data_IF_740383827604
#
_entry.id   IF_740383827604
#
_cell.length_a   1.000
_cell.length_b   1.000
_cell.length_c   1.000
_cell.angle_alpha   90.00
_cell.angle_beta   90.00
_cell.angle_gamma   90.00
#
_symmetry.space_group_name_H-M   'P 1'
#
loop_
_entity.id
_entity.type
_entity.pdbx_description
1 polymer ?
#
# COMPACT_ATOMS: atom_id res chain seq x y z
N UNK A 1 -0.81 1.09 19.27
CA UNK A 1 -1.46 0.71 18.43
C UNK A 1 -2.09 1.65 17.08
N UNK A 2 -1.61 1.71 15.66
CA UNK A 2 -1.73 2.89 14.85
C UNK A 2 -3.27 2.85 14.65
N UNK A 3 -3.74 4.01 14.16
CA UNK A 3 -5.22 4.42 13.56
C UNK A 3 -4.85 4.50 11.85
N UNK A 4 -5.25 3.48 10.96
CA UNK A 4 -5.25 3.39 9.86
C UNK A 4 -6.79 3.92 9.07
N UNK A 5 -6.76 4.56 7.83
CA UNK A 5 -8.13 4.55 7.14
C UNK A 5 -7.68 4.20 5.81
N UNK A 6 -8.84 3.26 4.83
CA UNK A 6 -8.82 3.04 3.49
C UNK A 6 -7.89 4.65 2.69
N UNK A 7 -7.13 4.05 1.88
CA UNK A 7 -6.67 5.32 1.14
C UNK A 7 -5.51 5.92 1.74
N UNK A 8 -4.71 5.91 3.24
CA UNK A 8 -4.11 6.47 3.27
C UNK A 8 -2.60 5.56 2.83
N UNK A 9 -1.46 6.39 3.11
CA UNK A 9 -0.16 6.08 2.61
C UNK A 9 0.52 6.00 3.84
N UNK A 10 1.11 4.83 3.70
CA UNK A 10 2.56 4.71 5.15
C UNK A 10 3.86 4.10 4.67
N UNK A 11 4.68 4.81 5.66
CA UNK A 11 5.52 3.90 5.43
C UNK A 11 5.74 2.25 6.18
N UNK A 12 5.84 1.19 5.65
CA UNK A 12 6.36 0.38 6.51
C UNK A 12 7.42 -0.18 6.49
N UNK A 13 7.75 -0.71 7.81
CA UNK A 13 8.84 -1.33 7.88
C UNK A 13 9.20 -2.67 8.12
N UNK A 14 9.23 -3.52 7.26
CA UNK A 14 8.86 -4.76 7.50
C UNK A 14 10.18 -5.82 7.40
N UNK A 15 10.06 -6.88 8.28
CA UNK A 15 11.02 -7.52 8.45
C UNK A 15 11.52 -8.29 7.56
N UNK A 16 12.88 -8.42 7.44
CA UNK A 16 13.58 -9.30 6.03
C UNK A 16 12.99 -10.97 6.70
N UNK A 17 12.92 -12.08 5.62
CA UNK A 17 12.95 -13.48 5.81
C UNK A 17 14.05 -13.71 6.09
N UNK A 18 14.07 -14.34 7.15
CA UNK A 18 15.48 -15.54 7.92
C UNK A 18 16.59 -15.07 8.61
N UNK A 19 15.88 -14.05 9.15
CA UNK A 19 16.08 -13.64 10.27
C UNK A 19 17.61 -12.27 10.26
N UNK A 20 17.53 -11.52 8.95
CA UNK A 20 18.28 -10.78 8.92
C UNK A 20 17.99 -9.72 9.69
N UNK A 21 18.90 -8.48 10.38
CA UNK A 21 18.73 -8.04 11.54
C UNK A 21 18.27 -6.26 10.10
N UNK A 22 18.90 -6.47 9.26
CA UNK A 22 18.28 -5.47 7.88
C UNK A 22 16.77 -5.39 7.55
N UNK A 23 15.89 -5.21 8.20
CA UNK A 23 14.38 -4.85 7.49
C UNK A 23 14.60 -3.52 6.31
N UNK A 24 13.68 -3.87 5.69
CA UNK A 24 13.27 -3.08 4.23
C UNK A 24 11.98 -2.13 4.72
N UNK A 25 12.38 -0.84 4.73
CA UNK A 25 11.49 0.25 4.04
C UNK A 25 10.98 0.28 2.77
N UNK A 26 9.44 0.34 2.99
CA UNK A 26 8.36 0.31 1.76
C UNK A 26 7.32 1.16 1.79
N UNK A 27 7.18 2.13 1.10
CA UNK A 27 5.53 2.81 1.13
C UNK A 27 4.50 1.66 0.36
N UNK A 28 3.48 1.51 1.18
CA UNK A 28 1.78 0.76 1.20
C UNK A 28 0.65 1.64 0.68
N UNK A 29 0.05 1.27 0.70
CA UNK A 29 -1.49 2.11 0.11
C UNK A 29 -2.40 0.89 0.98
N UNK A 30 -3.17 1.71 2.34
CA UNK A 30 -4.16 0.70 2.81
C UNK A 30 -4.91 0.54 2.08
N UNK A 31 -5.86 -0.67 1.88
CA UNK A 31 -6.61 -0.52 0.98
C UNK A 31 -8.18 -1.50 1.35
N UNK A 32 -7.28 -2.03 3.00
CA UNK A 32 -8.75 -2.79 3.95
C UNK A 32 -9.61 -1.45 4.43
N UNK A 33 -10.77 -1.98 4.07
CA UNK A 33 -12.25 -1.50 4.09
C UNK A 33 -12.49 -0.59 5.76
N UNK A 34 -12.48 0.56 6.29
CA UNK A 34 -12.92 1.00 7.43
C UNK A 34 -13.46 0.39 8.40
N UNK A 35 -14.36 -0.11 8.65
CA UNK A 35 -14.76 -1.25 9.15
C UNK A 35 -13.91 -2.38 10.15
N UNK A 36 -12.97 -2.44 9.09
CA UNK A 36 -11.82 -3.63 9.71
C UNK A 36 -10.71 -2.95 10.46
N UNK A 37 -10.66 -1.78 9.53
CA UNK A 37 -9.40 -1.04 10.20
C UNK A 37 -9.49 -0.27 11.75
N UNK A 38 -11.00 -0.66 11.96
CA UNK A 38 -11.58 0.16 13.01
C UNK A 38 -11.48 -1.09 14.21
N UNK A 39 -11.53 -2.37 13.58
CA UNK A 39 -11.91 -3.64 14.60
C UNK A 39 -10.36 -3.84 15.25
N UNK A 40 -10.33 -4.63 16.04
CA UNK A 40 -8.95 -5.38 16.91
C UNK A 40 -8.65 -6.82 15.91
N UNK A 41 -8.54 -6.24 14.57
CA UNK A 41 -7.73 -7.10 13.81
C UNK A 41 -6.49 -6.98 13.58
N UNK A 42 -4.87 -7.31 14.18
CA UNK A 42 -4.08 -7.08 13.85
C UNK A 42 -2.93 -6.34 12.71
N UNK A 43 -3.87 -6.68 11.64
CA UNK A 43 -3.32 -6.71 10.41
C UNK A 43 -4.00 -5.61 9.57
N UNK A 44 -3.43 -4.88 8.43
CA UNK A 44 -3.92 -4.52 7.42
C UNK A 44 -3.53 -4.46 6.35
N UNK A 45 -4.43 -4.80 5.15
CA UNK A 45 -4.24 -5.29 3.92
C UNK A 45 -3.99 -3.82 3.35
N UNK A 46 -3.05 -4.53 2.39
CA UNK A 46 -2.31 -3.27 2.11
C UNK A 46 -1.59 -3.54 0.34
N UNK A 47 -1.57 -2.50 -0.41
CA UNK A 47 -0.93 -2.28 -1.46
C UNK A 47 0.41 -1.90 -1.79
N UNK A 48 1.73 -2.67 -1.86
CA UNK A 48 3.15 -1.67 -2.20
C UNK A 48 3.66 -0.68 -3.19
N UNK A 49 4.12 -0.12 -2.97
CA UNK A 49 4.57 0.83 -4.02
C UNK A 49 5.92 0.53 -4.18
N UNK A 50 6.31 0.78 -5.08
CA UNK A 50 7.86 0.85 -5.75
C UNK A 50 7.82 1.83 -6.69
N UNK A 51 9.30 2.35 -6.90
CA UNK A 51 9.82 3.22 -7.66
C UNK A 51 10.13 3.04 -9.04
N UNK A 52 10.04 1.68 -9.14
CA UNK A 52 10.95 0.69 -10.17
C UNK A 52 9.40 0.73 -11.21
N UNK A 53 9.51 1.69 -12.57
CA UNK A 53 8.24 2.45 -12.93
C UNK A 53 8.31 1.22 -14.26
N UNK A 54 9.46 0.00 -13.95
CA UNK A 54 9.26 -0.86 -15.60
C UNK A 54 8.01 -1.29 -15.68
N UNK A 55 7.25 -2.13 -14.90
CA UNK A 55 5.70 -2.59 -15.07
C UNK A 55 4.19 -1.57 -14.90
N UNK A 56 4.93 -0.52 -14.74
CA UNK A 56 3.83 0.84 -15.00
C UNK A 56 2.63 0.03 -15.48
N UNK A 57 2.63 -0.54 -16.65
CA UNK A 57 1.14 -0.43 -17.95
C UNK A 57 1.07 -1.98 -17.13
N UNK A 58 2.10 -2.95 -16.67
CA UNK A 58 1.14 -4.08 -16.47
C UNK A 58 -0.24 -4.15 -16.13
N UNK A 59 -1.12 -4.97 -16.54
CA UNK A 59 -2.48 -5.16 -15.53
C UNK A 59 -2.22 -5.56 -14.11
N UNK A 60 -3.39 -4.67 -13.47
CA UNK A 60 -3.56 -4.81 -11.96
C UNK A 60 -2.11 -3.98 -11.30
N UNK A 61 -1.70 -2.66 -12.25
CA UNK A 61 -0.69 -2.10 -11.86
C UNK A 61 -1.09 -0.50 -12.19
N UNK A 62 -0.84 0.30 -10.91
CA UNK A 62 -1.41 1.95 -10.82
C UNK A 62 -0.43 2.85 -10.98
N UNK A 63 0.21 3.71 -12.11
CA UNK A 63 1.12 4.34 -11.85
C UNK A 63 0.47 6.11 -10.65
N UNK A 64 1.46 6.33 -10.18
CA UNK A 64 1.18 7.57 -9.08
C UNK A 64 2.47 8.52 -9.14
N UNK A 65 2.07 9.30 -9.73
CA UNK A 65 3.32 10.72 -9.35
C UNK A 65 3.49 10.86 -8.11
N UNK A 66 4.45 11.28 -7.74
CA UNK A 66 4.96 12.13 -6.55
C UNK A 66 4.08 13.04 -6.36
N UNK A 67 3.77 13.96 -6.87
CA UNK A 67 2.45 14.93 -6.63
C UNK A 67 1.64 14.39 -5.93
N UNK A 68 1.01 13.13 -6.63
CA UNK A 68 -0.48 12.22 -5.91
C UNK A 68 -0.08 11.37 -4.34
N UNK A 69 1.23 11.11 -4.33
CA UNK A 69 1.39 10.45 -3.39
C UNK A 69 2.17 11.08 -2.28
N UNK A 70 2.92 12.59 -2.42
CA UNK A 70 3.87 12.92 -1.57
C UNK A 70 4.90 12.32 -1.14
N UNK A 71 5.24 11.03 -1.87
CA UNK A 71 6.86 10.88 -2.03
C UNK A 71 7.46 11.42 -2.90
N UNK A 72 8.80 10.82 -2.91
CA UNK A 72 9.66 11.80 -3.65
C UNK A 72 10.34 11.45 -4.86
N UNK A 73 9.59 10.32 -5.02
CA UNK A 73 9.83 9.77 -6.47
C UNK A 73 8.37 9.39 -7.10
N UNK A 74 8.40 9.19 -8.12
CA UNK A 74 6.91 8.28 -8.96
C UNK A 74 6.87 6.97 -8.35
N UNK A 75 6.11 6.46 -8.41
CA UNK A 75 5.49 5.26 -7.84
C UNK A 75 4.67 4.13 -8.61
N UNK A 76 4.77 2.87 -8.94
CA UNK A 76 3.58 2.15 -8.84
C UNK A 76 2.92 1.08 -8.37
N UNK A 77 1.42 1.22 -8.03
CA UNK A 77 0.82 0.49 -6.88
C UNK A 77 0.86 -0.80 -7.80
N UNK A 78 1.33 -2.17 -6.99
CA UNK A 78 1.32 -3.30 -7.64
C UNK A 78 0.40 -3.69 -7.06
N UNK A 79 -0.94 -4.00 -7.58
CA UNK A 79 -2.21 -5.02 -6.89
C UNK A 79 -2.16 -5.74 -6.66
N UNK A 80 -1.29 -6.76 -7.98
CA UNK A 80 -1.30 -8.21 -7.81
C UNK A 80 -0.30 -8.18 -6.10
N UNK A 81 0.63 -7.96 -5.71
CA UNK A 81 1.27 -8.09 -4.74
C UNK A 81 0.76 -7.88 -2.94
N UNK A 82 -0.89 -7.66 -3.42
CA UNK A 82 -1.63 -7.49 -1.87
C UNK A 82 -1.53 -8.06 -0.80
N UNK A 83 -1.25 -7.47 0.28
CA UNK A 83 -0.76 -8.30 1.33
C UNK A 83 -0.74 -7.55 2.16
N UNK A 84 -0.94 -8.57 3.72
CA UNK A 84 -1.88 -8.27 5.06
C UNK A 84 -0.10 -7.82 5.54
N UNK A 85 -0.45 -6.55 6.12
CA UNK A 85 0.89 -5.84 7.10
C UNK A 85 0.57 -6.04 8.52
N UNK A 86 1.10 -6.28 9.30
CA UNK A 86 0.97 -5.88 10.57
C UNK A 86 0.36 -4.69 11.19
N UNK A 87 -0.09 -3.97 12.12
CA UNK A 87 0.06 -2.38 12.58
C UNK A 87 1.23 -2.47 12.93
N UNK A 88 1.68 -3.02 13.45
CA UNK A 88 2.80 -2.78 14.42
C UNK A 88 4.29 -2.22 13.74
N UNK A 89 4.24 -2.50 12.59
CA UNK A 89 5.37 -2.52 11.11
C UNK A 89 4.50 -0.82 10.40
N UNK A 90 3.53 -0.29 10.81
CA UNK A 90 3.21 1.08 9.89
C UNK A 90 3.64 2.39 10.90
N UNK A 91 5.07 2.91 10.41
CA UNK A 91 5.85 3.57 10.91
C UNK A 91 5.86 4.69 10.89
N UNK A 92 5.25 5.56 9.51
CA UNK A 92 4.84 6.36 9.63
C UNK A 92 3.81 7.10 8.46
N UNK A 93 2.94 8.01 8.36
CA UNK A 93 1.69 8.39 8.03
C UNK A 93 2.43 9.42 6.47
N UNK A 94 2.30 9.28 5.23
CA UNK A 94 2.53 10.21 4.52
C UNK A 94 1.76 10.76 4.24
N UNK A 95 0.12 10.43 3.64
CA UNK A 95 -0.77 10.95 3.15
C UNK A 95 -2.06 10.32 3.36
N UNK A 96 -2.86 10.84 2.41
CA UNK A 96 -3.81 10.00 1.71
C UNK A 96 -4.05 10.13 0.53
N UNK A 97 -4.73 9.20 -0.45
CA UNK A 97 -4.40 9.57 -1.76
C UNK A 97 -6.22 10.04 -2.24
N UNK A 98 -6.51 10.80 -2.62
CA UNK A 98 -7.77 11.04 -3.25
C UNK A 98 -8.63 10.26 -3.96
N UNK A 99 -9.81 10.40 -3.69
CA UNK A 99 -10.91 8.99 -3.82
C UNK A 99 -10.82 8.27 -4.93
N UNK A 100 -10.46 9.54 -6.25
CA UNK A 100 -10.14 9.18 -7.34
C UNK A 100 -9.18 8.10 -7.50
N UNK A 101 -8.17 8.25 -6.88
CA UNK A 101 -6.84 7.89 -6.93
C UNK A 101 -6.78 6.54 -6.23
N UNK A 102 -7.54 6.27 -5.32
CA UNK A 102 -8.63 4.69 -4.31
C UNK A 102 -8.86 4.16 -5.68
N UNK A 103 -9.60 4.73 -6.29
CA UNK A 103 -10.92 4.06 -7.03
C UNK A 103 -10.61 3.37 -7.69
N UNK A 104 -8.99 3.87 -8.33
CA UNK A 104 -8.19 3.09 -9.73
C UNK A 104 -7.35 1.93 -9.16
N UNK A 105 -6.83 2.29 -7.78
CA UNK A 105 -6.15 0.76 -6.89
C UNK A 105 -7.43 -0.31 -6.69
N UNK A 106 -8.76 0.08 -6.22
CA UNK A 106 -9.79 -1.24 -5.66
C UNK A 106 -10.12 -1.87 -7.03
N UNK A 107 -10.06 -1.03 -8.54
CA UNK A 107 -10.32 -1.36 -9.46
C UNK A 107 -9.24 -2.26 -9.90
N UNK A 108 -8.27 -1.91 -9.56
CA UNK A 108 -6.92 -2.47 -10.15
C UNK A 108 -6.84 -4.48 -9.53
N UNK A 109 -7.36 -3.99 -7.85
CA UNK A 109 -7.31 -5.49 -6.91
C UNK A 109 -8.60 -6.66 -7.87
N UNK A 110 -9.75 -5.51 -7.75
CA UNK A 110 -10.66 -6.44 -8.81
C UNK A 110 -10.24 -7.17 -9.67
N UNK A 111 -9.75 -6.53 -10.52
CA UNK A 111 -8.62 -6.95 -11.84
C UNK A 111 -7.91 -8.53 -11.76
N UNK A 112 -7.27 -8.04 -10.60
CA UNK A 112 -6.52 -9.05 -10.15
C UNK A 112 -7.28 -10.27 -9.72
N UNK A 113 -8.44 -9.80 -9.08
CA UNK A 113 -9.16 -10.78 -8.47
C UNK A 113 -9.80 -11.48 -9.32
N UNK A 114 -10.33 -11.08 -10.65
CA UNK A 114 -11.10 -11.73 -11.47
C UNK A 114 -12.38 -11.36 -11.44
N UNK A 115 -13.15 -9.73 -10.78
CA UNK A 115 -14.26 -10.12 -10.78
C UNK A 115 -14.42 -8.74 -11.59
#
# INVERSE_FOLDING_TARGET
>A
MVEVAQGELWWAELPVPGGSSAGFRRPVVVVQGNPLNRSRLPTVLCVPLTSNLTWADAPGNTMLSAEVTGLSKDSVANASQLFAVDRAYLAARVGKLAPKRLEQILVSIDIVLGR
#
